data_IF_287708933934
#
_entry.id   IF_287708933934
#
_cell.length_a   1.000
_cell.length_b   1.000
_cell.length_c   1.000
_cell.angle_alpha   90.00
_cell.angle_beta   90.00
_cell.angle_gamma   90.00
#
_symmetry.space_group_name_H-M   'P 1'
#
loop_
_entity.id
_entity.type
_entity.pdbx_description
1 polymer ?
#
# COMPACT_ATOMS: atom_id res chain seq x y z
N UNK A 1 3.24 5.88 -12.19
CA UNK A 1 3.91 5.09 -11.14
C UNK A 1 2.54 5.67 -9.92
N UNK A 2 2.74 6.90 -9.15
CA UNK A 2 2.53 7.00 -8.42
C UNK A 2 0.44 7.13 -8.26
N UNK A 3 -0.13 7.25 -9.27
CA UNK A 3 -1.56 7.58 -9.71
C UNK A 3 -2.26 6.27 -9.02
N UNK A 4 -1.00 4.99 -9.86
CA UNK A 4 -1.86 3.55 -9.65
C UNK A 4 -1.61 3.26 -8.36
N UNK A 5 -0.66 3.65 -7.52
CA UNK A 5 -0.53 3.32 -5.92
C UNK A 5 -1.53 4.18 -5.23
N UNK A 6 -1.96 5.51 -5.49
CA UNK A 6 -3.25 6.15 -4.81
C UNK A 6 -4.58 5.10 -4.85
N UNK A 7 -4.82 4.94 -6.52
CA UNK A 7 -5.76 4.38 -6.80
C UNK A 7 -6.24 2.97 -6.19
N UNK A 8 -4.72 1.74 -5.83
CA UNK A 8 -4.85 0.69 -5.63
C UNK A 8 -5.20 1.03 -4.01
N UNK A 9 -4.40 1.60 -3.66
CA UNK A 9 -4.64 1.91 -1.88
C UNK A 9 -5.81 2.52 -1.43
N UNK A 10 -6.75 3.41 -2.23
CA UNK A 10 -8.43 3.39 -2.80
C UNK A 10 -9.51 1.86 -2.36
N UNK A 11 -9.04 1.19 -3.74
CA UNK A 11 -9.52 -0.04 -3.65
C UNK A 11 -9.09 -1.08 -2.71
N UNK A 12 -8.27 -1.33 -2.33
CA UNK A 12 -7.51 -1.65 -0.83
C UNK A 12 -8.60 -1.28 0.28
N UNK A 13 -8.75 -0.25 0.60
CA UNK A 13 -9.81 0.48 1.89
C UNK A 13 -10.99 -0.10 1.45
N UNK A 14 -11.25 0.51 0.22
CA UNK A 14 -12.53 -0.16 0.50
C UNK A 14 -12.81 -1.90 0.40
N UNK A 15 -12.19 -2.68 -0.34
CA UNK A 15 -12.17 -3.71 0.05
C UNK A 15 -12.09 -4.22 1.59
N UNK A 16 -11.15 -3.59 2.91
CA UNK A 16 -10.86 -3.91 3.86
C UNK A 16 -12.08 -3.79 4.53
N UNK A 17 -12.54 -2.49 4.69
CA UNK A 17 -13.73 -1.96 5.13
C UNK A 17 -15.05 -2.69 5.57
N UNK A 18 -15.12 -4.18 5.26
CA UNK A 18 -16.03 -5.50 5.29
C UNK A 18 -15.54 -6.25 5.92
N UNK A 19 -14.18 -6.14 6.00
CA UNK A 19 -13.59 -7.30 6.76
C UNK A 19 -12.70 -6.48 8.60
N UNK A 20 -11.95 -5.48 8.33
CA UNK A 20 -11.16 -5.32 9.06
C UNK A 20 -11.32 -3.46 8.63
N UNK A 21 -12.17 -2.86 9.92
CA UNK A 21 -12.29 -1.26 9.61
C UNK A 21 -11.04 -0.95 10.14
N UNK A 22 -9.80 -1.31 11.11
CA UNK A 22 -9.16 -1.06 11.23
C UNK A 22 -7.54 -0.50 10.15
N UNK A 23 -7.79 -1.76 9.59
CA UNK A 23 -6.71 -2.32 8.41
C UNK A 23 -7.23 -1.32 6.30
N UNK A 24 -8.84 -1.01 7.07
CA UNK A 24 -8.86 -0.39 6.13
C UNK A 24 -9.02 1.33 6.40
N UNK A 25 -8.38 2.44 7.42
CA UNK A 25 -8.02 3.57 7.88
C UNK A 25 -6.63 3.41 7.83
N UNK A 26 -5.62 2.24 7.88
CA UNK A 26 -4.21 2.63 7.87
C UNK A 26 -4.28 2.68 6.23
N UNK A 27 -4.76 1.75 5.71
CA UNK A 27 -4.98 1.84 3.67
C UNK A 27 -5.18 3.04 3.21
N UNK A 28 -6.42 3.73 3.95
CA UNK A 28 -6.62 5.13 3.19
C UNK A 28 -5.85 6.19 4.06
N UNK A 29 -4.61 5.96 4.91
CA UNK A 29 -3.84 6.48 5.64
C UNK A 29 -2.34 6.44 4.35
N UNK A 30 -2.45 5.42 3.55
CA UNK A 30 -0.83 5.22 3.02
C UNK A 30 -1.15 5.44 1.62
N UNK A 31 -2.45 5.84 1.13
CA UNK A 31 -3.33 6.48 -0.08
C UNK A 31 -2.99 7.96 0.33
N UNK A 32 -3.35 8.52 1.32
CA UNK A 32 -3.24 10.32 1.76
C UNK A 32 -1.60 10.86 2.02
N UNK A 33 -1.30 9.45 2.32
CA UNK A 33 0.51 9.95 2.21
C UNK A 33 0.89 10.18 0.38
N UNK A 34 0.30 8.96 -0.39
CA UNK A 34 0.86 8.78 -1.63
C UNK A 34 0.22 10.11 -2.55
N UNK A 35 -1.05 10.79 -1.96
CA UNK A 35 -1.79 11.83 -2.40
C UNK A 35 -1.07 13.05 -2.22
N UNK A 36 -0.14 13.23 -1.22
CA UNK A 36 0.68 14.49 -0.64
C UNK A 36 2.13 14.24 -0.97
N UNK A 37 2.34 13.82 -2.04
CA UNK A 37 3.60 13.58 -2.75
C UNK A 37 4.93 13.19 -2.09
N UNK A 38 4.77 11.92 -1.49
CA UNK A 38 5.63 11.34 -0.48
C UNK A 38 7.35 11.63 -0.28
N UNK A 39 8.20 11.89 0.27
CA UNK A 39 9.46 11.59 0.20
C UNK A 39 9.65 10.07 0.35
N UNK A 40 11.01 9.43 0.38
CA UNK A 40 11.53 8.00 0.47
C UNK A 40 10.99 7.43 2.02
N UNK A 41 11.18 8.09 3.05
CA UNK A 41 10.94 8.14 4.51
C UNK A 41 8.75 7.54 4.41
N UNK A 42 8.17 8.37 4.02
CA UNK A 42 6.62 8.49 3.60
C UNK A 42 6.40 7.23 3.09
N UNK A 43 7.46 6.66 2.35
CA UNK A 43 6.96 5.69 1.25
C UNK A 43 7.79 4.18 1.97
N UNK A 44 8.39 3.97 2.66
CA UNK A 44 8.94 3.26 3.65
C UNK A 44 7.91 2.79 4.67
N UNK A 45 7.35 4.32 5.26
CA UNK A 45 6.48 4.31 6.34
C UNK A 45 5.45 3.43 5.51
N UNK A 46 4.71 3.90 4.46
CA UNK A 46 3.61 3.37 3.41
C UNK A 46 3.96 1.41 3.50
N UNK A 47 5.25 1.05 2.99
CA UNK A 47 5.43 -0.38 2.92
C UNK A 47 5.46 -1.09 4.07
N UNK A 48 5.99 -0.46 5.33
CA UNK A 48 5.70 -1.04 6.50
C UNK A 48 4.28 -1.10 7.01
N UNK A 49 3.36 0.00 6.50
CA UNK A 49 1.99 0.09 7.27
C UNK A 49 1.22 -0.91 6.19
N UNK A 50 1.68 -1.37 4.95
CA UNK A 50 1.07 -2.30 4.42
C UNK A 50 1.37 -3.82 4.42
N UNK A 51 3.07 -3.98 5.06
CA UNK A 51 3.15 -5.23 6.08
C UNK A 51 2.38 -5.44 6.51
N UNK A 52 2.44 -4.60 7.70
CA UNK A 52 1.35 -5.09 9.10
C UNK A 52 0.06 -5.28 8.93
N UNK A 53 -0.75 -4.55 7.44
CA UNK A 53 -1.99 -4.92 7.40
C UNK A 53 -1.71 -6.69 6.85
N UNK A 54 -0.83 -6.79 5.90
CA UNK A 54 -0.84 -7.80 5.56
C UNK A 54 -0.87 -9.45 6.85
N UNK A 55 -0.42 -9.01 8.00
CA UNK A 55 0.27 -9.99 9.03
C UNK A 55 -0.99 -9.74 9.80
N UNK A 56 -1.45 -8.76 9.81
CA UNK A 56 -3.48 -8.74 10.45
C UNK A 56 -4.41 -9.51 9.98
N UNK A 57 -4.29 -9.78 8.73
CA UNK A 57 -5.63 -9.87 7.76
C UNK A 57 -5.77 -11.83 8.39
N UNK A 58 -6.93 -12.08 8.66
CA UNK A 58 -7.47 -13.61 8.80
C UNK A 58 -7.22 -14.79 7.83
N UNK A 59 -7.23 -16.00 7.78
CA UNK A 59 -7.84 -17.04 6.79
C UNK A 59 -8.64 -16.98 6.52
N UNK A 60 -8.83 -17.29 4.79
CA UNK A 60 -10.51 -17.47 4.39
C UNK A 60 -10.08 -16.78 2.91
N UNK A 61 -11.15 -17.31 2.11
CA UNK A 61 -11.00 -16.81 0.76
C UNK A 61 -10.82 -15.41 0.56
N UNK A 62 -12.28 -14.83 1.21
CA UNK A 62 -12.10 -12.89 1.29
C UNK A 62 -10.68 -12.35 1.38
N UNK A 63 -10.30 -12.91 2.90
CA UNK A 63 -8.64 -12.32 3.12
C UNK A 63 -7.47 -12.97 1.66
N UNK A 64 -7.27 -13.58 1.00
CA UNK A 64 -6.77 -14.65 0.45
C UNK A 64 -6.99 -12.73 -0.84
N UNK A 65 -8.10 -12.66 -1.22
CA UNK A 65 -8.38 -11.94 -2.28
C UNK A 65 -7.86 -10.65 -1.89
N UNK A 66 -7.64 -10.49 -0.91
CA UNK A 66 -7.43 -8.87 -0.23
C UNK A 66 -5.75 -8.93 -0.15
N UNK A 67 -4.84 -9.50 0.34
CA UNK A 67 -3.44 -10.11 0.31
C UNK A 67 -3.35 -10.13 -1.29
N UNK A 68 -4.02 -10.47 -2.50
CA UNK A 68 -3.45 -10.64 -3.69
C UNK A 68 -3.39 -8.56 -4.09
N UNK A 69 -3.99 -7.83 -3.41
CA UNK A 69 -4.68 -7.04 -3.89
C UNK A 69 -3.17 -5.76 -3.11
N UNK A 70 -3.38 -6.21 -1.44
CA UNK A 70 -2.10 -5.68 -0.86
C UNK A 70 -0.85 -6.09 -1.48
N UNK A 71 -0.70 -7.20 -2.14
CA UNK A 71 1.02 -7.39 -2.52
C UNK A 71 1.13 -6.90 -3.83
N UNK A 72 0.05 -6.57 -4.64
CA UNK A 72 0.54 -5.66 -5.92
C UNK A 72 0.99 -3.72 -5.80
N UNK A 73 -0.17 -3.25 -4.71
CA UNK A 73 -0.10 -2.22 -3.84
C UNK A 73 1.77 -2.05 -3.32
N UNK A 74 2.28 -2.99 -2.47
CA UNK A 74 3.41 -3.58 -1.74
C UNK A 74 4.27 -3.47 -3.30
N UNK A 75 4.06 -4.09 -4.02
CA UNK A 75 4.75 -4.11 -5.38
C UNK A 75 5.57 -2.82 -6.25
N UNK A 76 4.32 -1.86 -6.14
CA UNK A 76 4.12 -0.42 -6.56
C UNK A 76 4.70 0.35 -5.82
N UNK A 77 4.66 0.19 -4.39
CA UNK A 77 5.46 0.88 -3.72
C UNK A 77 6.98 1.21 -3.86
N UNK A 78 7.34 -0.26 -3.63
CA UNK A 78 8.79 -0.67 -3.90
C UNK A 78 8.97 -0.03 -4.92
N UNK A 79 8.40 -0.51 -5.77
CA UNK A 79 9.21 -0.17 -7.56
C UNK A 79 9.20 1.64 -7.37
N UNK A 80 8.14 2.75 -6.97
CA UNK A 80 8.79 3.34 -6.23
C UNK A 80 10.16 4.37 -5.41
N UNK A 81 10.16 3.28 -4.16
CA UNK A 81 11.41 3.60 -3.26
C UNK A 81 12.80 2.92 -4.27
N UNK A 82 12.49 1.96 -5.07
CA UNK A 82 13.68 1.80 -5.79
C UNK A 82 13.72 2.63 -7.09
N UNK A 83 12.96 3.76 -7.50
CA UNK A 83 12.67 4.39 -8.46
C UNK A 83 13.65 5.88 -8.19
N UNK A 84 13.54 6.59 -7.13
CA UNK A 84 13.79 7.84 -6.60
C UNK A 84 15.42 7.12 -5.77
N UNK A 85 15.77 6.04 -5.35
CA UNK A 85 17.03 5.33 -4.76
C UNK A 85 17.96 5.42 -6.31
N UNK A 86 17.90 5.43 -7.60
CA UNK A 86 18.61 4.99 -9.18
C UNK A 86 19.41 6.60 -9.13
N UNK A 87 20.45 6.95 -9.05
CA UNK A 87 21.40 7.58 -9.47
C UNK A 87 21.11 7.82 -10.96
N UNK A 88 20.50 8.88 -11.63
CA UNK A 88 20.37 9.15 -13.13
C UNK A 88 21.75 8.48 -13.82
N UNK A 89 22.54 7.51 -14.59
CA UNK A 89 23.24 6.92 -15.15
C UNK A 89 23.98 7.82 -15.58
N UNK A 90 24.81 8.35 -15.87
CA UNK A 90 26.27 9.80 -15.88
C UNK A 90 26.71 9.38 -17.24
#
# INVERSE_FOLDING_TARGET
>A
MLDNAIQEAARLASSLRSIDQSASHSAEAVRDTLQSWPDDNALLACAATLEAISDSLPAGTLAGLVRIRLARLQGIVNALIDTDTMPPAA
#
